data_IF_884728434375
#
_entry.id   IF_884728434375
#
_cell.length_a   1.000
_cell.length_b   1.000
_cell.length_c   1.000
_cell.angle_alpha   90.00
_cell.angle_beta   90.00
_cell.angle_gamma   90.00
#
_symmetry.space_group_name_H-M   'P 1'
#
loop_
_entity.id
_entity.type
_entity.pdbx_description
1 polymer ?
#
# COMPACT_ATOMS: atom_id res chain seq x y z
N UNK A 1 11.65 -23.37 -13.78
CA UNK A 1 10.69 -23.57 -12.00
C UNK A 1 9.71 -21.78 -12.65
N UNK A 2 8.56 -22.32 -12.84
CA UNK A 2 7.06 -21.75 -12.94
C UNK A 2 7.28 -20.20 -12.37
N UNK A 3 7.59 -19.09 -12.84
CA UNK A 3 7.06 -17.95 -12.05
C UNK A 3 5.74 -17.56 -11.93
N UNK A 4 4.86 -18.49 -11.01
CA UNK A 4 4.02 -18.83 -11.19
C UNK A 4 3.61 -17.25 -10.50
N UNK A 5 2.90 -16.24 -11.20
CA UNK A 5 3.03 -14.61 -10.55
C UNK A 5 1.49 -14.99 -10.02
N UNK A 6 1.90 -14.29 -8.42
CA UNK A 6 0.36 -14.14 -7.53
C UNK A 6 -0.08 -12.92 -7.97
N UNK A 7 -1.63 -12.91 -8.24
CA UNK A 7 -2.12 -12.16 -8.73
C UNK A 7 -3.35 -11.23 -7.12
N UNK A 8 -2.89 -9.78 -6.51
CA UNK A 8 -3.56 -9.84 -5.01
C UNK A 8 -4.29 -8.49 -6.18
N UNK A 9 -5.88 -8.84 -6.18
CA UNK A 9 -6.81 -8.03 -6.45
C UNK A 9 -7.16 -7.05 -4.96
N UNK A 10 -7.03 -6.05 -5.36
CA UNK A 10 -7.23 -5.13 -3.51
C UNK A 10 -8.49 -4.05 -4.45
N UNK A 11 -9.35 -3.53 -3.35
CA UNK A 11 -10.38 -2.89 -3.60
C UNK A 11 -10.08 -1.60 -3.26
N UNK A 12 -10.35 -0.51 -3.73
CA UNK A 12 -9.60 0.87 -4.18
C UNK A 12 -9.45 1.59 -2.84
N UNK A 13 -10.19 1.00 -1.54
CA UNK A 13 -10.03 1.50 -0.45
C UNK A 13 -9.04 0.85 0.41
N UNK A 14 -8.23 -0.74 -0.11
CA UNK A 14 -7.30 -1.44 0.43
C UNK A 14 -6.29 -0.84 -0.20
N UNK A 15 -6.30 -0.59 -1.61
CA UNK A 15 -5.08 0.11 -2.30
C UNK A 15 -4.48 1.34 -1.66
N UNK A 16 -5.89 2.59 -1.32
CA UNK A 16 -5.41 3.58 -0.50
C UNK A 16 -4.92 3.33 0.76
N UNK A 17 -5.20 2.96 1.54
CA UNK A 17 -5.05 2.36 2.80
C UNK A 17 -3.22 1.66 2.85
N UNK A 18 -3.33 0.52 2.03
CA UNK A 18 -1.81 0.23 1.89
C UNK A 18 -0.65 1.09 1.16
N UNK A 19 -1.13 2.20 0.06
CA UNK A 19 -0.21 2.72 -0.35
C UNK A 19 0.43 3.92 0.38
N UNK A 20 -0.61 4.41 1.21
CA UNK A 20 -0.24 5.34 2.31
C UNK A 20 0.92 5.15 3.63
N UNK A 21 0.33 3.36 4.04
CA UNK A 21 1.64 2.43 4.81
C UNK A 21 2.65 2.62 4.34
N UNK A 22 2.47 2.27 2.91
CA UNK A 22 4.10 2.05 2.47
C UNK A 22 4.66 3.30 1.89
N UNK A 23 4.34 4.45 1.98
CA UNK A 23 4.60 5.36 1.91
C UNK A 23 5.48 5.83 3.02
N UNK A 24 4.43 5.88 4.00
CA UNK A 24 5.36 6.23 5.39
C UNK A 24 6.78 4.92 5.62
N UNK A 25 6.37 3.97 5.20
CA UNK A 25 6.87 2.87 5.56
C UNK A 25 8.63 3.53 5.46
N UNK A 26 8.39 4.05 3.90
CA UNK A 26 9.73 4.15 2.98
C UNK A 26 10.28 5.81 3.92
N UNK A 27 9.20 6.65 4.13
CA UNK A 27 10.21 7.55 5.20
C UNK A 27 10.75 7.20 6.11
N UNK A 28 10.24 6.31 7.14
CA UNK A 28 11.01 5.38 7.92
C UNK A 28 12.09 4.54 7.71
N UNK A 29 12.79 4.15 8.65
CA UNK A 29 13.96 2.99 8.49
C UNK A 29 13.65 2.19 7.92
N UNK A 30 13.31 1.70 6.95
CA UNK A 30 12.62 0.39 6.46
C UNK A 30 13.32 -1.10 7.08
N UNK A 31 14.91 -0.99 7.27
CA UNK A 31 15.58 -2.39 8.18
C UNK A 31 15.16 -1.70 9.06
N UNK A 32 14.27 -1.14 10.01
CA UNK A 32 13.74 -1.46 11.41
C UNK A 32 12.42 -2.28 11.28
N UNK A 33 11.44 -2.27 10.35
CA UNK A 33 10.30 -2.75 10.07
C UNK A 33 10.20 -4.05 9.68
N UNK A 34 11.31 -4.44 9.13
CA UNK A 34 11.64 -5.69 8.21
C UNK A 34 13.34 -6.14 8.18
N UNK A 35 12.88 -7.28 8.22
CA UNK A 35 14.26 -8.25 8.86
C UNK A 35 15.01 -8.33 7.68
N UNK A 36 13.82 -8.92 6.53
CA UNK A 36 14.43 -9.59 5.06
C UNK A 36 14.85 -8.55 4.10
N UNK A 37 16.10 -8.19 3.92
CA UNK A 37 16.52 -7.57 2.43
C UNK A 37 15.27 -8.51 1.21
N UNK A 38 15.11 -9.67 1.22
CA UNK A 38 14.65 -9.78 -0.13
C UNK A 38 13.01 -9.29 -0.17
N UNK A 39 12.46 -8.75 0.81
CA UNK A 39 11.48 -8.40 0.99
C UNK A 39 11.49 -7.04 -0.01
N UNK A 40 12.02 -5.96 -0.06
CA UNK A 40 12.46 -5.00 -0.68
C UNK A 40 11.78 -4.50 -1.76
N UNK A 41 12.62 -5.54 -2.68
CA UNK A 41 12.15 -5.86 -3.83
C UNK A 41 10.86 -5.64 -4.82
N UNK A 42 9.55 -6.46 -3.64
CA UNK A 42 8.21 -7.06 -3.73
C UNK A 42 7.59 -5.48 -3.48
N UNK A 43 8.37 -5.48 -1.99
CA UNK A 43 7.80 -3.94 -1.42
C UNK A 43 7.83 -2.77 -2.21
N UNK A 44 9.14 -2.46 -2.78
CA UNK A 44 8.81 -1.33 -4.20
C UNK A 44 7.95 -1.29 -5.35
N UNK A 45 7.84 -2.72 -5.70
CA UNK A 45 7.02 -3.18 -6.66
C UNK A 45 5.69 -2.67 -6.67
N UNK A 46 5.16 -3.30 -5.53
CA UNK A 46 3.98 -2.82 -5.09
C UNK A 46 3.24 -1.49 -4.89
N UNK A 47 4.60 -0.59 -4.22
CA UNK A 47 4.06 0.50 -3.83
C UNK A 47 3.89 1.24 -5.25
N UNK A 48 4.94 0.75 -6.17
CA UNK A 48 5.35 1.82 -7.41
C UNK A 48 3.89 1.47 -8.39
N UNK A 49 3.44 -0.01 -8.64
CA UNK A 49 2.39 -0.02 -8.83
C UNK A 49 0.70 0.19 -8.57
N UNK A 50 1.26 0.40 -6.73
CA UNK A 50 -0.27 1.12 -6.49
C UNK A 50 -0.46 2.94 -6.90
N UNK A 51 1.10 3.19 -6.61
CA UNK A 51 1.20 4.85 -6.89
C UNK A 51 0.64 5.56 -8.51
N UNK A 52 0.89 4.28 -9.57
CA UNK A 52 0.50 3.97 -10.88
C UNK A 52 -1.18 4.33 -11.18
N UNK A 53 -1.42 3.00 -10.53
CA UNK A 53 -2.71 2.60 -10.69
C UNK A 53 -4.01 3.75 -9.79
N UNK A 54 -3.52 4.49 -8.37
CA UNK A 54 -4.10 5.53 -7.79
C UNK A 54 -3.99 7.03 -7.68
N UNK A 55 -4.85 7.18 -8.88
CA UNK A 55 -4.36 8.69 -9.23
C UNK A 55 -5.00 9.79 -8.04
N UNK A 56 -6.12 9.42 -7.16
CA UNK A 56 -7.06 9.55 -6.05
C UNK A 56 -5.25 9.83 -4.79
N UNK A 57 -4.38 9.58 -4.94
CA UNK A 57 -2.98 9.83 -3.78
C UNK A 57 -2.88 11.10 -4.23
N UNK A 58 -2.96 11.80 -5.33
CA UNK A 58 -2.90 13.43 -5.45
C UNK A 58 -4.20 14.11 -5.43
N UNK A 59 -4.94 13.65 -5.17
CA UNK A 59 -6.65 14.23 -4.55
C UNK A 59 -6.08 15.22 -3.64
N UNK A 60 -6.82 16.66 -3.67
CA UNK A 60 -6.89 17.56 -2.76
C UNK A 60 -7.52 16.96 -1.36
N UNK A 61 -9.01 15.89 -1.75
CA UNK A 61 -9.28 15.98 -0.22
C UNK A 61 -8.86 13.69 -0.18
N UNK A 62 -7.68 13.45 -0.27
CA UNK A 62 -6.88 12.73 -0.12
C UNK A 62 -7.00 12.14 1.46
N UNK A 63 -7.06 12.89 2.44
CA UNK A 63 -6.86 12.46 3.95
C UNK A 63 -8.16 12.50 4.24
N UNK A 64 -9.19 13.07 3.40
CA UNK A 64 -10.70 12.58 4.04
C UNK A 64 -11.07 11.23 3.56
N UNK A 65 -10.92 11.00 2.20
CA UNK A 65 -10.76 9.62 1.52
C UNK A 65 -9.91 8.43 2.11
N UNK A 66 -8.81 8.82 2.72
CA UNK A 66 -8.03 7.60 3.43
C UNK A 66 -8.62 7.55 4.58
N UNK A 67 -9.49 8.26 5.57
CA UNK A 67 -9.87 7.94 6.72
C UNK A 67 -10.97 7.46 6.73
N UNK A 68 -11.92 7.73 5.71
CA UNK A 68 -13.19 6.89 4.85
C UNK A 68 -12.84 5.42 4.94
N UNK A 69 -11.96 5.38 3.70
CA UNK A 69 -11.34 3.75 3.73
C UNK A 69 -10.72 3.42 4.72
N UNK A 70 -10.38 3.90 5.86
CA UNK A 70 -9.83 3.05 7.15
C UNK A 70 -10.85 3.08 7.70
N UNK A 71 -12.07 3.54 8.21
CA UNK A 71 -13.18 3.42 8.74
C UNK A 71 -14.13 2.17 8.04
N UNK A 72 -14.28 2.14 6.60
CA UNK A 72 -14.72 1.19 6.15
C UNK A 72 -13.93 -0.28 6.16
N UNK A 73 -12.66 -0.30 6.40
CA UNK A 73 -11.69 -1.85 6.99
C UNK A 73 -11.63 -1.72 7.74
N UNK A 74 -12.10 -1.41 9.15
CA UNK A 74 -11.69 -1.70 10.35
C UNK A 74 -12.83 -2.17 10.73
N UNK A 75 -12.44 -3.68 10.91
CA UNK A 75 -13.78 -4.88 11.66
C UNK A 75 -14.64 -3.99 12.76
N UNK A 76 -15.68 -3.62 12.82
CA UNK A 76 -16.78 -3.76 13.53
C UNK A 76 -15.87 -4.62 14.84
N UNK A 77 -16.21 -3.73 16.24
CA UNK A 77 -15.49 -5.05 17.19
C UNK A 77 -16.67 -5.68 17.53
#
# INVERSE_FOLDING_TARGET
MGDSRITVELTADEALVLSHWLEKLQMTDLSRVVDDPAVWAPIHRIAGTLDKALPELFAPDYDQRLEAARQRLRPED
#
